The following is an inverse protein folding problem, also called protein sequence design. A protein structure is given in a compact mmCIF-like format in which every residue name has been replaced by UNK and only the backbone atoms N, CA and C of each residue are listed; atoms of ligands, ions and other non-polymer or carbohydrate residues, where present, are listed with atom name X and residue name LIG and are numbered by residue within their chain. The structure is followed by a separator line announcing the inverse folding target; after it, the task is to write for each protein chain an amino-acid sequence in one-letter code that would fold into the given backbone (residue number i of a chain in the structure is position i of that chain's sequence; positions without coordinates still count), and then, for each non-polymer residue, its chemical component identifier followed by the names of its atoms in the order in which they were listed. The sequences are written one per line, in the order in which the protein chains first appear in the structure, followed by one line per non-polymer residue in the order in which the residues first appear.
data_IF_998909482539
#
_entry.id   IF_998909482539
#
_cell.length_a   1.000
_cell.length_b   1.000
_cell.length_c   1.000
_cell.angle_alpha   90.00
_cell.angle_beta   90.00
_cell.angle_gamma   90.00
#
_symmetry.space_group_name_H-M   'P 1'
#
loop_
_entity.id
_entity.type
_entity.pdbx_description
1 polymer ?
#
# COMPACT_ATOMS: atom_id res chain seq x y z
N UNK A 1 21.75 10.60 27.35
CA UNK A 1 20.50 9.89 28.19
C UNK A 1 19.57 10.03 27.72
N UNK A 2 18.91 8.58 28.05
CA UNK A 2 17.36 8.29 26.75
C UNK A 2 16.35 9.11 27.47
N UNK A 3 15.33 9.08 26.41
CA UNK A 3 14.04 8.83 26.55
C UNK A 3 13.19 9.85 27.03
N UNK A 4 12.14 10.47 26.39
CA UNK A 4 10.81 10.04 26.07
C UNK A 4 10.42 9.10 24.47
N UNK A 5 10.08 8.15 23.70
CA UNK A 5 9.45 7.94 23.06
C UNK A 5 8.56 6.99 23.80
N UNK A 6 7.20 7.74 23.37
CA UNK A 6 5.60 7.08 23.60
C UNK A 6 5.18 8.75 22.93
N UNK A 7 4.19 8.30 22.03
CA UNK A 7 3.10 7.98 21.54
C UNK A 7 3.02 7.97 19.62
N UNK A 8 3.65 7.31 19.43
CA UNK A 8 3.61 6.89 17.83
C UNK A 8 2.19 5.92 18.30
N UNK A 9 1.09 6.24 17.82
CA UNK A 9 -0.08 5.63 17.60
C UNK A 9 -0.12 4.51 16.51
N UNK A 10 -0.14 3.49 17.12
CA UNK A 10 -0.28 1.90 16.14
C UNK A 10 -0.94 2.63 14.88
N UNK A 11 -0.59 3.27 13.86
CA UNK A 11 -0.82 3.13 12.55
C UNK A 11 -0.98 1.94 11.62
N UNK A 12 -0.23 1.02 12.31
CA UNK A 12 -0.70 -0.25 11.48
C UNK A 12 -2.28 -1.63 11.87
N UNK A 13 -2.93 -0.51 12.76
CA UNK A 13 -4.21 -1.18 12.70
C UNK A 13 -5.48 -0.52 12.34
N UNK A 14 -5.06 1.40 11.81
CA UNK A 14 -6.12 1.91 11.38
C UNK A 14 -6.38 1.76 9.83
N UNK A 15 -7.78 0.63 9.75
CA UNK A 15 -8.79 0.74 8.51
C UNK A 15 -8.62 1.83 7.60
N UNK A 16 -7.59 1.92 6.33
CA UNK A 16 -8.40 2.90 5.30
C UNK A 16 -9.22 2.95 4.41
N UNK A 17 -9.82 1.55 4.72
CA UNK A 17 -10.64 1.45 4.11
C UNK A 17 -12.09 1.29 4.75
N UNK A 18 -13.34 1.20 5.06
CA UNK A 18 -14.37 0.89 5.56
C UNK A 18 -15.65 -0.09 4.50
N UNK A 19 -16.33 -0.95 4.73
CA UNK A 19 -15.52 -1.94 6.53
C UNK A 19 -13.89 -2.11 6.58
N UNK A 20 -13.05 -2.21 7.47
CA UNK A 20 -11.94 -2.95 7.88
C UNK A 20 -11.60 -4.36 6.78
N UNK A 21 -10.40 -4.05 6.48
CA UNK A 21 -9.73 -5.25 5.54
C UNK A 21 -10.41 -5.65 4.46
N UNK A 22 -11.62 -4.98 3.76
CA UNK A 22 -11.58 -5.34 2.35
C UNK A 22 -10.84 -4.67 1.09
N UNK A 23 -9.61 -5.10 1.00
CA UNK A 23 -8.85 -4.57 -0.04
C UNK A 23 -8.82 -5.60 -1.33
N UNK A 24 -10.18 -5.20 -2.39
CA UNK A 24 -10.51 -5.90 -3.45
C UNK A 24 -8.94 -6.27 -4.15
N UNK A 25 -8.77 -7.06 -4.95
CA UNK A 25 -7.95 -7.44 -6.36
C UNK A 25 -8.56 -7.11 -7.22
N UNK A 26 -7.97 -6.92 -8.47
CA UNK A 26 -9.22 -6.10 -9.54
C UNK A 26 -9.74 -7.64 -10.36
N UNK A 27 -9.73 -8.59 -10.07
CA UNK A 27 -10.38 -9.68 -10.09
C UNK A 27 -12.01 -9.13 -9.89
N UNK A 28 -11.86 -8.80 -9.01
CA UNK A 28 -13.17 -8.38 -8.56
C UNK A 28 -13.80 -6.90 -9.17
N UNK A 29 -14.72 -6.97 -9.92
CA UNK A 29 -15.23 -5.63 -10.66
C UNK A 29 -16.04 -5.02 -9.60
N UNK A 30 -16.89 -5.75 -8.69
CA UNK A 30 -18.14 -5.19 -8.19
C UNK A 30 -17.50 -4.19 -7.13
N UNK A 31 -16.57 -4.02 -6.36
CA UNK A 31 -16.02 -3.30 -5.78
C UNK A 31 -14.59 -2.78 -6.15
N UNK A 32 -14.16 -1.30 -6.25
CA UNK A 32 -13.79 -0.55 -6.78
C UNK A 32 -13.19 0.60 -5.33
N UNK A 33 -11.77 0.22 -5.65
CA UNK A 33 -10.99 0.87 -4.51
C UNK A 33 -9.72 1.96 -5.04
N UNK A 34 -9.99 2.07 -6.35
CA UNK A 34 -9.14 2.59 -7.36
C UNK A 34 -9.14 4.67 -6.63
N UNK A 35 -10.43 4.76 -6.14
CA UNK A 35 -11.10 6.17 -5.55
C UNK A 35 -9.68 6.39 -4.57
N UNK A 36 -9.52 5.58 -3.74
CA UNK A 36 -8.68 5.58 -2.48
C UNK A 36 -6.84 5.44 -3.03
N UNK A 37 -6.74 4.58 -4.10
CA UNK A 37 -5.42 4.47 -4.55
C UNK A 37 -4.88 5.62 -5.56
N UNK A 38 -5.71 6.32 -6.13
CA UNK A 38 -5.86 7.82 -6.74
C UNK A 38 -5.66 8.83 -5.51
N UNK A 39 -6.78 9.04 -4.67
CA UNK A 39 -6.40 10.40 -3.35
C UNK A 39 -4.96 10.03 -2.88
N UNK A 40 -4.51 8.44 -2.19
CA UNK A 40 -3.22 8.24 -2.09
C UNK A 40 -2.21 8.93 -3.40
N UNK A 41 -2.20 8.49 -4.07
CA UNK A 41 -1.34 8.71 -5.15
C UNK A 41 -0.89 10.50 -5.16
N UNK A 42 -2.28 11.36 -5.28
CA UNK A 42 -2.22 12.93 -5.20
C UNK A 42 -1.65 13.22 -4.01
N UNK A 43 -1.79 12.69 -2.68
CA UNK A 43 -1.62 13.00 -1.48
C UNK A 43 0.02 13.21 -1.58
N UNK A 44 0.50 11.92 -1.86
CA UNK A 44 2.12 11.42 -1.14
C UNK A 44 2.83 11.96 -2.13
N UNK A 45 2.40 12.12 -3.65
CA UNK A 45 3.42 12.99 -4.58
C UNK A 45 3.42 13.88 -3.90
N UNK A 46 2.22 14.74 -3.57
CA UNK A 46 2.20 16.42 -3.33
C UNK A 46 3.16 16.40 -1.85
N UNK A 47 3.04 15.70 -0.97
CA UNK A 47 4.16 15.44 0.02
C UNK A 47 5.59 14.95 -0.31
N UNK A 48 6.10 14.63 -1.41
CA UNK A 48 7.23 14.80 -2.15
C UNK A 48 7.75 13.16 -2.55
N UNK A 49 6.43 12.23 -2.89
CA UNK A 49 7.06 10.80 -3.49
C UNK A 49 7.49 11.71 -5.37
N UNK A 50 8.19 11.39 -6.26
CA UNK A 50 8.44 11.22 -7.33
C UNK A 50 6.93 11.27 -8.24
N UNK A 51 6.96 11.51 -9.19
CA UNK A 51 5.61 11.31 -9.78
C UNK A 51 5.71 9.48 -10.49
N UNK A 52 6.86 9.55 -10.98
CA UNK A 52 7.06 7.75 -11.46
C UNK A 52 6.54 7.14 -10.45
N UNK A 53 6.41 7.26 -9.40
CA UNK A 53 5.79 5.88 -8.19
C UNK A 53 4.24 6.36 -8.64
N UNK A 54 3.53 6.88 -8.98
CA UNK A 54 2.02 7.41 -9.15
C UNK A 54 1.64 5.81 -9.84
N UNK A 55 2.21 5.36 -10.68
CA UNK A 55 1.52 4.16 -11.80
C UNK A 55 1.27 2.62 -10.40
N UNK A 56 2.33 2.68 -9.65
CA UNK A 56 2.19 1.36 -8.89
C UNK A 56 1.55 1.92 -7.38
N UNK A 57 1.30 3.11 -6.86
CA UNK A 57 0.73 4.03 -5.93
C UNK A 57 -0.76 3.79 -6.58
N UNK A 58 -1.51 3.87 -7.87
CA UNK A 58 -2.72 3.74 -8.45
C UNK A 58 -3.06 2.32 -8.24
N UNK A 59 -2.15 1.35 -8.94
CA UNK A 59 -2.50 0.38 -8.88
C UNK A 59 -2.04 -0.76 -7.77
N UNK A 60 -1.96 -0.20 -6.79
CA UNK A 60 -1.53 -1.12 -5.40
C UNK A 60 -1.23 -0.47 -3.84
N UNK A 61 -1.24 0.72 -4.33
CA UNK A 61 -0.72 1.43 -3.01
C UNK A 61 0.84 1.26 -2.74
N UNK A 62 1.18 0.67 -3.46
CA UNK A 62 2.89 0.12 -3.54
C UNK A 62 3.79 1.52 -3.95
N UNK A 63 4.91 1.43 -3.54
CA UNK A 63 6.31 2.19 -4.51
C UNK A 63 7.26 1.80 -4.47
N UNK A 64 8.52 2.12 -5.06
CA UNK A 64 9.85 2.44 -4.54
C UNK A 64 10.02 3.63 -5.10
N UNK A 65 11.23 3.98 -4.10
CA UNK A 65 11.91 5.56 -4.85
C UNK A 65 13.32 5.66 -4.40
N UNK A 66 14.70 5.62 -4.96
CA UNK A 66 15.28 6.10 -4.43
C UNK A 66 15.62 7.45 -3.46
N UNK A 67 16.06 7.42 -2.18
CA UNK A 67 16.30 8.12 -1.05
C UNK A 67 17.56 9.23 -1.00
N UNK A 68 18.41 8.27 -1.47
CA UNK A 68 19.98 8.77 -1.76
C UNK A 68 20.85 7.87 -2.91
N UNK A 69 21.91 7.58 -3.25
CA UNK A 69 22.26 6.97 -4.20
C UNK A 69 22.99 5.79 -3.08
N UNK A 70 22.61 4.76 -3.65
CA UNK A 70 22.79 3.40 -3.13
C UNK A 70 21.72 3.49 -2.08
N UNK A 71 20.62 3.61 -2.06
CA UNK A 71 19.98 3.63 -0.72
C UNK A 71 18.33 3.65 -1.61
N UNK A 72 17.64 2.45 -2.04
CA UNK A 72 16.36 2.59 -1.97
C UNK A 72 15.34 2.43 -1.26
N UNK A 73 13.97 2.56 -0.87
CA UNK A 73 13.22 2.45 -0.30
C UNK A 73 12.07 2.14 -0.83
N UNK A 74 11.56 0.95 -0.52
CA UNK A 74 10.31 -0.03 -0.88
C UNK A 74 9.14 0.08 0.19
N UNK A 75 8.11 0.48 -0.35
CA UNK A 75 6.97 0.53 0.23
C UNK A 75 5.59 -0.70 -0.18
N UNK A 76 5.46 -1.16 0.52
CA UNK A 76 4.19 -2.41 0.36
C UNK A 76 3.50 -2.47 0.85
N UNK A 77 2.18 -2.69 0.31
CA UNK A 77 0.74 -2.90 0.54
C UNK A 77 0.67 -4.21 1.39
N UNK A 78 0.74 -4.10 2.84
CA UNK A 78 0.67 -5.62 3.11
C UNK A 78 -0.94 -5.92 3.80
N UNK A 79 -1.82 -5.14 3.20
CA UNK A 79 -3.22 -5.90 3.12
C UNK A 79 -3.36 -6.73 1.71
N UNK A 80 -2.29 -7.23 1.38
CA UNK A 80 -2.62 -8.04 0.07
C UNK A 80 -1.69 -9.84 0.84
N UNK A 81 -1.25 -9.11 2.49
CA UNK A 81 0.08 -10.83 2.90
C UNK A 81 -1.01 -10.80 4.18
N UNK A 82 -2.18 -9.96 4.70
CA UNK A 82 -2.62 -10.28 5.88
C UNK A 82 -3.65 -11.63 5.30
N UNK A 83 -4.15 -12.68 6.27
CA UNK A 83 -5.31 -13.65 6.40
C UNK A 83 -6.69 -12.86 6.88
N UNK A 84 -6.70 -11.90 7.23
CA UNK A 84 -8.06 -10.97 7.19
C UNK A 84 -8.69 -10.40 6.14
N UNK A 85 -7.45 -10.54 4.90
CA UNK A 85 -8.31 -9.68 3.75
C UNK A 85 -9.07 -10.72 3.39
N UNK A 86 -10.49 -10.78 2.75
CA UNK A 86 -11.55 -11.74 2.89
C UNK A 86 -11.28 -12.14 1.52
N UNK A 87 -10.92 -10.97 0.28
CA UNK A 87 -10.71 -11.41 -0.79
C UNK A 87 -9.54 -12.18 -1.42
N UNK A 88 -8.91 -12.86 -0.46
CA UNK A 88 -7.41 -13.41 -0.97
C UNK A 88 -7.99 -14.70 -0.81
N UNK A 89 -9.39 -15.03 0.07
CA UNK A 89 -9.47 -16.62 -0.30
C UNK A 89 -10.11 -16.77 -2.33
N UNK A 90 -10.60 -15.85 -2.52
CA UNK A 90 -10.69 -16.23 -4.03
C UNK A 90 -9.40 -16.72 -4.94
N UNK A 91 -8.33 -15.60 -4.50
CA UNK A 91 -6.80 -15.79 -5.56
C UNK A 91 -6.19 -15.07 -4.31
N UNK A 92 -5.21 -16.44 -3.48
CA UNK A 92 -4.01 -15.35 -2.94
C UNK A 92 -2.40 -15.18 -3.64
N UNK A 93 -2.65 -15.93 -5.07
CA UNK A 93 -1.38 -15.92 -5.64
C UNK A 93 -1.03 -15.00 -6.09
N UNK A 94 0.08 -14.07 -5.72
CA UNK A 94 1.11 -13.08 -5.66
C UNK A 94 -0.15 -11.96 -6.11
N UNK A 95 -1.29 -11.29 -5.23
CA UNK A 95 -2.03 -10.10 -5.81
C UNK A 95 -1.32 -9.38 -6.42
N UNK A 96 -1.63 -8.62 -7.27
CA UNK A 96 -1.37 -7.21 -8.20
C UNK A 96 0.14 -7.37 -8.46
N UNK A 97 0.77 -8.88 -8.74
CA UNK A 97 2.41 -8.98 -8.68
C UNK A 97 2.94 -8.30 -7.95
N UNK A 98 3.20 -7.72 -6.83
CA UNK A 98 3.91 -7.36 -5.78
C UNK A 98 4.99 -7.47 -5.26
N UNK A 99 4.94 -8.89 -5.54
CA UNK A 99 6.48 -9.61 -5.45
C UNK A 99 7.19 -9.78 -6.66
N UNK A 100 6.88 -10.19 -7.54
CA UNK A 100 7.11 -9.74 -9.11
C UNK A 100 7.90 -8.66 -9.60
N UNK A 101 6.99 -7.29 -8.72
CA UNK A 101 7.45 -5.89 -8.61
C UNK A 101 9.03 -5.71 -8.16
N UNK A 102 8.85 -6.18 -6.88
CA UNK A 102 9.99 -6.27 -6.15
C UNK A 102 11.65 -7.17 -6.72
N UNK A 103 11.04 -8.56 -7.41
CA UNK A 103 12.12 -9.04 -7.45
C UNK A 103 12.95 -8.34 -8.76
#
# INVERSE_FOLDING_TARGET
MYKSLESAGDISKGSVVTPCNLFPTPIIKSDNISWLYTSLADSWIKLGLPEETRSSIVNGAFYTTIVRPGLRLISMNMNYCTSDNYWLFINSTDPLSQLQWVG
#
